data_IF_000148707681
#
_entry.id   IF_000148707681
#
_cell.length_a   1.000
_cell.length_b   1.000
_cell.length_c   1.000
_cell.angle_alpha   90.00
_cell.angle_beta   90.00
_cell.angle_gamma   90.00
#
_symmetry.space_group_name_H-M   'P 1'
#
loop_
_entity.id
_entity.type
_entity.pdbx_description
1 polymer ?
#
# COMPACT_ATOMS: atom_id res chain seq x y z
N UNK A 1 4.40 16.06 3.93
CA UNK A 1 6.28 16.12 4.36
C UNK A 1 5.90 17.56 5.17
N UNK A 2 5.89 18.66 5.61
CA UNK A 2 5.55 19.39 6.72
C UNK A 2 4.90 18.55 7.68
N UNK A 3 3.50 18.03 7.64
CA UNK A 3 2.83 17.11 8.86
C UNK A 3 3.78 16.15 9.76
N UNK A 4 4.69 15.01 8.69
CA UNK A 4 5.14 13.75 9.04
C UNK A 4 6.40 14.18 9.71
N UNK A 5 6.71 15.40 9.88
CA UNK A 5 8.16 15.80 10.72
C UNK A 5 8.16 17.32 11.27
N UNK A 6 6.48 16.99 11.92
CA UNK A 6 5.66 18.05 12.27
C UNK A 6 6.56 18.22 13.96
N UNK A 7 6.88 17.03 14.19
CA UNK A 7 7.18 16.88 15.71
C UNK A 7 9.02 17.02 16.15
N UNK A 8 9.62 17.42 15.07
CA UNK A 8 11.00 17.98 14.92
C UNK A 8 11.13 19.49 14.77
N UNK A 9 12.25 20.00 15.87
CA UNK A 9 13.06 21.42 14.98
C UNK A 9 12.77 21.57 13.87
N UNK A 10 12.48 22.66 13.34
CA UNK A 10 13.02 23.15 12.01
C UNK A 10 14.55 22.67 11.34
N UNK A 11 15.04 23.24 12.35
CA UNK A 11 16.58 23.48 12.07
C UNK A 11 16.94 21.64 11.97
N UNK A 12 16.72 20.81 12.30
CA UNK A 12 17.10 19.48 11.87
C UNK A 12 16.21 18.69 10.96
N UNK A 13 15.16 18.90 10.72
CA UNK A 13 14.18 18.75 9.47
C UNK A 13 14.97 17.87 8.30
N UNK A 14 15.69 18.82 7.98
CA UNK A 14 16.53 18.61 6.32
C UNK A 14 17.24 17.82 6.59
N UNK A 15 18.45 17.93 7.54
CA UNK A 15 19.35 16.61 7.90
C UNK A 15 18.52 14.92 7.78
N UNK A 16 17.48 15.16 9.20
CA UNK A 16 17.07 13.93 9.14
C UNK A 16 16.24 13.20 8.48
N UNK A 17 15.82 14.49 7.52
CA UNK A 17 15.31 13.96 5.95
C UNK A 17 16.13 13.21 5.33
N UNK A 18 17.14 13.34 4.68
CA UNK A 18 18.29 13.06 4.30
C UNK A 18 19.06 12.10 4.60
N UNK A 19 18.91 11.52 5.80
CA UNK A 19 19.22 10.51 6.69
C UNK A 19 17.83 9.30 6.34
N UNK A 20 16.74 10.15 6.66
CA UNK A 20 15.62 8.94 6.44
C UNK A 20 15.82 8.27 5.11
N UNK A 21 15.90 9.47 3.81
CA UNK A 21 16.02 9.22 3.08
C UNK A 21 17.15 7.77 1.91
N UNK A 22 18.34 8.24 2.35
CA UNK A 22 19.50 7.30 2.09
C UNK A 22 19.11 6.08 2.77
N UNK A 23 18.79 5.94 3.93
CA UNK A 23 18.36 4.57 4.44
C UNK A 23 17.71 3.77 4.27
N UNK A 24 16.51 4.56 3.21
CA UNK A 24 15.13 3.91 2.22
C UNK A 24 15.81 3.40 1.25
N UNK A 25 16.66 4.14 0.65
CA UNK A 25 17.42 3.73 -1.00
C UNK A 25 18.28 2.88 -0.70
N UNK A 26 18.82 2.65 1.10
CA UNK A 26 20.20 1.50 1.01
C UNK A 26 19.36 0.05 1.14
N UNK A 27 17.95 0.33 1.75
CA UNK A 27 17.05 -0.86 2.33
C UNK A 27 17.02 -1.25 0.54
N UNK A 28 16.02 -0.56 -0.06
CA UNK A 28 15.76 -0.65 -1.26
C UNK A 28 16.78 -1.41 -2.33
N UNK A 29 17.57 -1.00 -2.37
CA UNK A 29 18.55 -1.49 -2.60
C UNK A 29 19.54 -3.43 -2.15
N UNK A 30 19.12 -2.85 -1.00
CA UNK A 30 19.25 -4.42 -0.06
C UNK A 30 18.33 -5.41 -0.61
N UNK A 31 17.37 -5.35 -0.74
CA UNK A 31 16.48 -6.32 -1.19
C UNK A 31 16.13 -6.17 -2.58
N UNK A 32 16.98 -5.78 -3.53
CA UNK A 32 16.96 -5.31 -4.30
C UNK A 32 16.04 -4.77 -5.43
N UNK A 33 14.92 -4.18 -5.34
CA UNK A 33 14.01 -3.09 -5.57
C UNK A 33 14.40 -2.38 -6.48
N UNK A 34 15.18 -1.50 -5.85
CA UNK A 34 15.93 -0.15 -6.37
C UNK A 34 17.03 -0.23 -7.73
N UNK A 35 17.21 -1.81 -8.16
CA UNK A 35 18.32 -2.41 -9.13
C UNK A 35 17.58 -2.37 -10.20
N UNK A 36 16.36 -2.25 -10.59
CA UNK A 36 15.36 -2.12 -11.47
C UNK A 36 15.17 -0.91 -11.76
N UNK A 37 15.01 -0.48 -13.22
CA UNK A 37 14.44 0.94 -13.64
C UNK A 37 13.02 1.38 -12.82
N UNK A 38 12.46 2.83 -13.46
CA UNK A 38 11.37 3.03 -12.75
C UNK A 38 10.32 2.20 -13.38
N UNK A 39 10.54 2.60 -15.05
CA UNK A 39 9.39 1.23 -15.74
C UNK A 39 9.25 0.10 -15.07
N UNK A 40 9.76 -0.97 -14.70
CA UNK A 40 10.29 -2.55 -14.20
C UNK A 40 9.63 -2.50 -12.95
N UNK A 41 9.71 -1.29 -12.24
CA UNK A 41 8.99 -1.19 -10.72
C UNK A 41 7.67 -1.26 -11.07
N UNK A 42 7.60 -0.32 -11.78
CA UNK A 42 5.45 -0.56 -12.21
C UNK A 42 5.10 -1.74 -12.73
N UNK A 43 5.91 -2.21 -13.89
CA UNK A 43 5.72 -3.10 -14.31
C UNK A 43 5.49 -4.88 -13.61
N UNK A 44 6.01 -4.93 -12.25
CA UNK A 44 6.63 -5.72 -11.53
C UNK A 44 5.07 -5.52 -10.46
N UNK A 45 4.56 -4.33 -10.25
CA UNK A 45 3.59 -3.85 -9.00
C UNK A 45 2.45 -4.30 -9.91
N UNK A 46 2.51 -3.94 -11.13
CA UNK A 46 0.87 -4.61 -11.97
C UNK A 46 0.72 -5.74 -11.89
N UNK A 47 1.93 -6.88 -11.87
CA UNK A 47 2.12 -8.03 -12.42
C UNK A 47 1.71 -8.63 -11.02
N UNK A 48 2.06 -8.62 -9.84
CA UNK A 48 1.89 -8.57 -8.99
C UNK A 48 -0.04 -8.23 -8.16
N UNK A 49 -0.37 -7.31 -8.67
CA UNK A 49 -1.96 -7.20 -8.98
C UNK A 49 -2.26 -7.63 -9.30
N UNK A 50 -2.20 -7.94 -10.27
CA UNK A 50 -3.03 -8.97 -11.42
C UNK A 50 -2.97 -10.68 -10.72
N UNK A 51 -1.74 -10.78 -10.40
CA UNK A 51 -1.57 -12.28 -9.72
C UNK A 51 -2.85 -12.26 -8.73
N UNK A 52 -2.62 -11.13 -7.51
CA UNK A 52 -3.89 -11.09 -6.53
C UNK A 52 -5.27 -10.84 -6.94
N UNK A 53 -5.24 -10.49 -8.07
CA UNK A 53 -6.71 -9.88 -8.44
C UNK A 53 -7.41 -10.99 -9.19
N UNK A 54 -6.48 -11.73 -10.19
CA UNK A 54 -7.14 -13.38 -10.55
C UNK A 54 -6.54 -14.75 -9.49
N UNK A 55 -6.36 -14.45 -8.55
CA UNK A 55 -6.04 -15.36 -7.39
C UNK A 55 -7.42 -15.04 -6.51
N UNK A 56 -7.74 -14.12 -6.37
CA UNK A 56 -8.84 -13.71 -5.53
C UNK A 56 -10.24 -14.26 -6.29
N UNK A 57 -10.58 -13.59 -7.64
CA UNK A 57 -11.66 -14.15 -8.41
C UNK A 57 -12.86 -13.09 -7.86
N UNK A 58 -13.83 -14.03 -8.32
CA UNK A 58 -14.87 -14.19 -7.31
C UNK A 58 -15.00 -14.27 -5.96
N UNK A 59 -14.06 -14.91 -5.64
CA UNK A 59 -14.18 -15.06 -3.83
C UNK A 59 -14.46 -13.99 -2.87
N UNK A 60 -15.22 -14.59 -1.77
CA UNK A 60 -15.08 -12.80 -0.65
C UNK A 60 -13.80 -12.87 -0.19
N UNK A 61 -12.96 -13.82 -0.07
CA UNK A 61 -11.69 -13.68 0.07
C UNK A 61 -10.40 -14.91 -0.30
N UNK A 62 -9.39 -14.58 -0.16
CA UNK A 62 -8.49 -15.82 -0.90
C UNK A 62 -8.31 -16.50 -1.00
N UNK A 63 -8.80 -17.27 0.04
CA UNK A 63 -8.91 -19.27 0.56
C UNK A 63 -10.30 -19.33 0.58
N UNK A 64 -11.53 -18.52 0.25
CA UNK A 64 -12.42 -19.24 -0.31
C UNK A 64 -13.32 -18.21 0.89
N UNK A 65 -14.40 -18.78 1.28
CA UNK A 65 -15.58 -18.15 2.52
C UNK A 65 -15.04 -17.35 3.39
N UNK A 66 -14.01 -17.84 4.19
CA UNK A 66 -13.60 -17.10 5.44
C UNK A 66 -12.35 -16.87 5.52
N UNK A 67 -12.02 -15.61 5.86
CA UNK A 67 -10.55 -14.66 5.95
C UNK A 67 -9.60 -15.80 6.35
N UNK A 68 -8.32 -15.43 6.37
CA UNK A 68 -6.98 -16.12 6.09
C UNK A 68 -6.02 -15.10 6.70
N UNK A 69 -4.62 -15.59 6.81
CA UNK A 69 -3.70 -14.95 7.23
C UNK A 69 -3.25 -13.67 5.56
N UNK A 70 -3.10 -14.80 4.95
CA UNK A 70 -2.98 -14.27 3.27
C UNK A 70 -4.49 -12.95 3.27
N UNK A 71 -5.15 -12.80 3.61
CA UNK A 71 -6.10 -11.87 3.48
C UNK A 71 -5.54 -10.40 4.09
N UNK A 72 -4.85 -10.87 5.65
CA UNK A 72 -4.51 -9.88 6.57
C UNK A 72 -3.40 -8.98 6.10
N UNK A 73 -2.63 -9.67 5.44
CA UNK A 73 -1.15 -9.78 4.73
C UNK A 73 -1.38 -8.56 3.97
N UNK A 74 -2.84 -8.94 2.52
CA UNK A 74 -2.63 -8.40 1.21
C UNK A 74 -3.12 -7.10 1.63
N UNK A 75 -4.33 -7.04 2.69
CA UNK A 75 -5.25 -5.93 2.92
C UNK A 75 -4.24 -5.08 3.44
N UNK A 76 -3.05 -4.95 4.41
CA UNK A 76 -2.16 -4.30 4.66
C UNK A 76 -1.26 -3.44 3.46
N UNK A 77 -1.11 -4.61 2.51
CA UNK A 77 -0.38 -3.28 1.24
C UNK A 77 -1.67 -3.00 0.41
N UNK A 78 -2.65 -3.26 0.13
CA UNK A 78 -3.72 -3.22 -0.80
C UNK A 78 -4.25 -1.72 -0.21
N UNK A 79 -4.63 -1.74 0.92
CA UNK A 79 -5.29 -0.55 1.52
C UNK A 79 -4.24 0.70 1.50
N UNK A 80 -3.11 0.52 1.67
CA UNK A 80 -2.29 1.60 1.47
C UNK A 80 -2.01 2.09 0.06
N UNK A 81 -1.64 1.05 -0.95
CA UNK A 81 -2.17 1.22 -1.93
C UNK A 81 -3.36 2.18 -2.33
N UNK A 82 -4.33 1.51 -2.53
CA UNK A 82 -5.99 2.40 -2.14
C UNK A 82 -6.30 3.53 -2.14
N UNK A 83 -5.45 3.88 -0.47
CA UNK A 83 -6.11 5.19 0.48
C UNK A 83 -5.44 5.95 0.36
N UNK A 84 -3.88 6.09 0.28
CA UNK A 84 -3.15 6.89 -0.17
C UNK A 84 -3.43 7.79 -1.39
N UNK A 85 -3.30 9.47 -0.82
CA UNK A 85 -3.63 10.95 -1.52
C UNK A 85 -3.02 10.48 -3.01
N UNK A 86 -1.20 10.12 -3.12
CA UNK A 86 -0.54 9.89 -4.05
C UNK A 86 -1.43 9.40 -5.25
N UNK A 87 -1.19 10.02 -6.55
CA UNK A 87 -1.69 8.89 -7.74
C UNK A 87 -0.08 8.38 -8.36
N UNK A 88 0.06 7.08 -7.94
CA UNK A 88 1.10 6.24 -8.67
C UNK A 88 0.28 5.76 -9.43
N UNK A 89 1.35 5.21 -10.67
CA UNK A 89 0.81 3.84 -11.47
C UNK A 89 0.47 2.82 -11.37
N UNK A 90 1.09 2.18 -10.14
CA UNK A 90 0.57 0.98 -9.22
C UNK A 90 -1.06 1.27 -8.69
N UNK A 91 -1.14 2.53 -7.84
CA UNK A 91 -2.66 2.94 -7.28
C UNK A 91 -3.60 2.94 -9.21
N UNK A 92 -3.10 3.61 -9.40
CA UNK A 92 -3.75 3.97 -11.12
C UNK A 92 -4.88 2.46 -11.41
N UNK A 93 -3.41 1.67 -11.56
CA UNK A 93 -3.69 0.10 -12.18
C UNK A 93 -4.83 -0.75 -10.85
N UNK A 94 -4.18 -0.69 -10.05
CA UNK A 94 -5.15 -1.30 -9.15
C UNK A 94 -6.38 -0.90 -8.75
N UNK A 95 -6.76 0.56 -8.83
CA UNK A 95 -8.49 0.80 -9.47
C UNK A 95 -9.08 0.48 -10.46
N UNK A 96 -8.25 0.35 -11.66
CA UNK A 96 -8.97 -0.88 -12.86
C UNK A 96 -9.08 -2.31 -12.63
N UNK A 97 -8.57 -2.75 -11.65
CA UNK A 97 -9.02 -4.39 -11.25
C UNK A 97 -9.93 -3.72 -9.95
N UNK A 98 -11.42 -4.32 -10.76
CA UNK A 98 -12.28 -4.14 -10.72
C UNK A 98 -13.24 -5.05 -8.94
N UNK A 99 -12.02 -6.07 -8.44
CA UNK A 99 -12.28 -7.23 -7.43
C UNK A 99 -11.40 -6.80 -6.12
N UNK A 100 -10.65 -5.81 -6.09
CA UNK A 100 -9.49 -5.36 -5.45
C UNK A 100 -10.03 -4.46 -4.42
N UNK A 101 -10.11 -3.12 -4.73
CA UNK A 101 -11.18 -2.25 -4.10
C UNK A 101 -12.57 -3.11 -3.50
N UNK A 102 -13.20 -3.37 -3.99
CA UNK A 102 -14.50 -4.25 -2.84
C UNK A 102 -13.41 -5.36 -1.89
N UNK A 103 -12.77 -5.81 -2.30
CA UNK A 103 -12.19 -7.13 -1.12
C UNK A 103 -11.23 -6.01 -0.41
N UNK A 104 -10.91 -4.88 0.10
CA UNK A 104 -10.59 -3.75 0.66
C UNK A 104 -11.68 -3.61 1.80
N UNK A 105 -12.91 -3.01 0.51
CA UNK A 105 -13.83 -2.43 1.91
C UNK A 105 -14.75 -3.84 2.57
N UNK A 106 -14.40 -5.22 2.16
CA UNK A 106 -14.90 -6.47 2.77
C UNK A 106 -14.12 -6.64 4.14
N UNK A 107 -13.20 -6.72 3.81
CA UNK A 107 -11.87 -6.49 5.17
C UNK A 107 -12.21 -5.75 6.04
N UNK A 108 -12.27 -4.26 5.31
CA UNK A 108 -12.36 -3.49 6.40
C UNK A 108 -13.53 -3.35 7.01
N UNK A 109 -14.73 -3.39 6.82
CA UNK A 109 -16.03 -3.43 7.28
C UNK A 109 -16.50 -4.79 8.36
N UNK A 110 -15.40 -5.96 8.18
CA UNK A 110 -15.36 -6.48 8.83
C UNK A 110 -14.14 -7.02 10.27
N UNK A 111 -13.75 -6.43 10.23
CA UNK A 111 -12.34 -6.17 11.41
C UNK A 111 -11.91 -4.82 11.38
N UNK A 112 -12.91 -3.52 11.33
CA UNK A 112 -12.62 -2.38 11.43
C UNK A 112 -13.93 -1.66 12.19
N UNK A 113 -14.09 -1.10 13.28
CA UNK A 113 -15.24 -0.02 13.51
C UNK A 113 -15.32 0.69 12.30
N UNK A 114 -16.35 1.46 12.32
CA UNK A 114 -16.41 2.86 11.46
C UNK A 114 -15.75 4.04 12.11
N UNK A 115 -15.51 4.11 13.34
CA UNK A 115 -14.86 5.26 14.29
C UNK A 115 -12.95 4.73 13.53
N UNK A 116 -12.67 3.96 13.69
CA UNK A 116 -11.33 3.57 13.00
C UNK A 116 -11.24 3.63 11.59
N UNK A 117 -12.59 3.80 10.90
CA UNK A 117 -12.25 3.91 9.79
C UNK A 117 -12.14 5.21 9.22
N UNK A 118 -12.50 6.00 9.79
CA UNK A 118 -12.65 7.75 9.67
C UNK A 118 -11.41 8.45 9.87
N UNK A 119 -10.51 7.85 10.93
CA UNK A 119 -9.72 8.17 11.26
C UNK A 119 -8.50 8.03 10.22
N UNK A 120 -8.51 7.06 9.38
CA UNK A 120 -7.77 6.74 8.23
C UNK A 120 -7.61 7.48 6.92
N UNK A 121 -9.32 8.06 7.00
CA UNK A 121 -9.16 9.08 5.77
C UNK A 121 -8.73 10.65 6.07
N UNK A 122 -9.21 10.98 7.47
CA UNK A 122 -8.55 12.12 7.49
C UNK A 122 -7.79 12.85 7.91
N UNK A 123 -6.16 11.95 7.64
CA UNK A 123 -5.17 12.13 8.14
C UNK A 123 -4.27 12.35 6.41
#
# INVERSE_FOLDING_TARGET
MEKLFSQLPESTRYEFFEELRDQILKECWGQGMSRHSEQEIFEIGEHDLSALSDFLGDKPFFMGTEPSTLDAVAYGFLARIICDSLQTPVKIYALKLGNIKPFCERVRSKFYTEEETKLWQEK
#
